data_IF_214308672100
#
_entry.id   IF_214308672100
#
_cell.length_a   1.000
_cell.length_b   1.000
_cell.length_c   1.000
_cell.angle_alpha   90.00
_cell.angle_beta   90.00
_cell.angle_gamma   90.00
#
_symmetry.space_group_name_H-M   'P 1'
#
loop_
_entity.id
_entity.type
_entity.pdbx_description
1 polymer ?
#
# COMPACT_ATOMS: atom_id res chain seq x y z
N UNK A 1 -26.92 -20.43 -18.01
CA UNK A 1 -25.73 -19.37 -17.45
C UNK A 1 -24.76 -19.74 -18.49
N UNK A 2 -24.31 -19.00 -19.64
CA UNK A 2 -23.24 -19.38 -20.29
C UNK A 2 -22.31 -18.76 -19.62
N UNK A 3 -20.82 -19.30 -19.38
CA UNK A 3 -19.88 -19.22 -18.41
C UNK A 3 -19.21 -18.67 -20.00
N UNK A 4 -18.75 -17.60 -20.06
CA UNK A 4 -18.17 -16.81 -21.33
C UNK A 4 -16.61 -17.78 -21.27
N UNK A 5 -16.57 -18.17 -22.24
CA UNK A 5 -15.16 -19.19 -22.68
C UNK A 5 -14.00 -18.22 -22.10
N UNK A 6 -13.51 -18.85 -20.88
CA UNK A 6 -12.09 -17.93 -20.36
C UNK A 6 -10.89 -18.49 -21.49
N UNK A 7 -10.92 -17.83 -22.90
CA UNK A 7 -9.70 -18.54 -23.16
C UNK A 7 -8.63 -17.84 -22.60
N UNK A 8 -7.32 -19.17 -22.66
CA UNK A 8 -6.55 -19.63 -22.08
C UNK A 8 -5.67 -18.28 -21.76
N UNK A 9 -6.01 -17.35 -20.41
CA UNK A 9 -5.12 -15.80 -19.98
C UNK A 9 -3.87 -16.17 -20.20
N UNK A 10 -2.96 -15.40 -20.95
CA UNK A 10 -1.91 -15.89 -21.11
C UNK A 10 -1.22 -15.37 -19.36
N UNK A 11 -0.57 -16.80 -19.08
CA UNK A 11 0.09 -16.36 -17.47
C UNK A 11 0.76 -14.69 -17.71
N UNK A 12 1.61 -14.44 -18.63
CA UNK A 12 1.86 -12.88 -18.42
C UNK A 12 0.79 -11.92 -18.36
N UNK A 13 -0.36 -11.93 -18.62
CA UNK A 13 -1.43 -11.45 -18.78
C UNK A 13 -1.90 -11.24 -16.91
N UNK A 14 -1.97 -12.86 -16.53
CA UNK A 14 -2.33 -13.16 -14.86
C UNK A 14 -1.46 -12.32 -14.10
N UNK A 15 -0.04 -12.32 -14.52
CA UNK A 15 0.77 -11.62 -13.71
C UNK A 15 1.27 -10.11 -13.50
N UNK A 16 0.83 -9.82 -14.87
CA UNK A 16 0.53 -8.41 -14.63
C UNK A 16 -1.14 -7.88 -13.91
N UNK A 17 -1.69 -8.65 -14.11
CA UNK A 17 -2.99 -8.26 -13.23
C UNK A 17 -2.86 -8.64 -11.93
N UNK A 18 -2.17 -9.81 -11.21
CA UNK A 18 -2.01 -10.03 -9.45
C UNK A 18 -1.29 -8.97 -9.37
N UNK A 19 -0.09 -7.95 -10.18
CA UNK A 19 1.04 -6.94 -9.73
C UNK A 19 0.09 -5.63 -10.31
N UNK A 20 -1.24 -5.47 -10.40
CA UNK A 20 -2.23 -4.66 -10.63
C UNK A 20 -1.81 -3.33 -11.39
N UNK A 21 -0.73 -3.76 -12.69
CA UNK A 21 -0.74 -2.89 -13.68
C UNK A 21 -1.56 -2.53 -14.33
N UNK A 22 -2.59 -2.95 -14.61
CA UNK A 22 -4.15 -2.62 -15.05
C UNK A 22 -4.68 -1.51 -14.46
N UNK A 23 -4.53 -1.30 -12.58
CA UNK A 23 -5.14 -0.52 -11.88
C UNK A 23 -3.82 0.38 -10.93
N UNK A 24 -3.69 1.21 -11.91
CA UNK A 24 -2.23 1.97 -11.98
C UNK A 24 -2.30 2.80 -10.01
N UNK A 25 -3.92 3.17 -9.82
CA UNK A 25 -4.12 4.26 -8.68
C UNK A 25 -3.58 3.88 -7.75
N UNK A 26 -2.67 2.75 -7.09
CA UNK A 26 -2.72 2.51 -5.98
C UNK A 26 -1.15 2.52 -5.84
N UNK A 27 -0.05 3.23 -7.08
CA UNK A 27 0.91 2.80 -7.39
C UNK A 27 1.02 4.44 -6.99
N UNK A 28 0.46 5.12 -7.80
CA UNK A 28 0.19 7.01 -7.43
C UNK A 28 0.12 7.24 -6.06
N UNK A 29 -0.86 6.71 -5.53
CA UNK A 29 -0.98 6.82 -3.94
C UNK A 29 0.09 6.45 -2.93
N UNK A 30 1.29 5.50 -3.94
CA UNK A 30 2.55 5.31 -2.90
C UNK A 30 3.16 6.12 -3.09
N UNK A 31 3.31 6.08 -4.38
CA UNK A 31 4.37 7.11 -4.82
C UNK A 31 4.12 9.03 -4.69
N UNK A 32 2.84 9.16 -4.23
CA UNK A 32 2.23 10.97 -3.15
C UNK A 32 3.62 11.10 -2.31
N UNK A 33 3.60 10.37 -1.08
CA UNK A 33 4.10 10.83 0.46
C UNK A 33 5.49 10.31 0.04
N UNK A 34 5.88 9.78 -1.15
CA UNK A 34 7.51 9.06 -1.14
C UNK A 34 7.92 10.13 -1.97
N UNK A 35 7.80 10.80 -2.77
CA UNK A 35 7.59 12.30 -3.68
C UNK A 35 8.16 13.54 -2.72
N UNK A 36 6.96 13.37 -1.59
CA UNK A 36 6.80 14.88 -0.45
C UNK A 36 7.91 14.48 0.36
N UNK A 37 8.38 13.19 0.47
CA UNK A 37 9.23 12.97 1.67
C UNK A 37 10.86 12.96 0.73
N UNK A 38 10.42 13.09 -0.60
CA UNK A 38 12.31 13.22 -1.09
C UNK A 38 12.68 14.64 -1.09
N UNK A 39 11.77 15.34 -1.93
CA UNK A 39 11.20 16.93 -1.78
C UNK A 39 12.05 17.23 -0.83
N UNK A 40 11.03 17.04 0.45
CA UNK A 40 11.21 17.73 1.77
C UNK A 40 12.74 17.96 2.20
N UNK A 41 13.00 16.46 2.02
CA UNK A 41 14.13 15.50 2.64
C UNK A 41 15.85 16.70 1.99
N UNK A 42 15.16 16.98 0.25
CA UNK A 42 16.64 17.42 -0.36
C UNK A 42 16.57 19.29 -0.13
N UNK A 43 15.25 19.40 0.69
CA UNK A 43 14.97 21.50 0.29
C UNK A 43 14.73 21.35 -1.20
N UNK A 44 13.90 20.63 -1.99
CA UNK A 44 13.81 20.33 -3.22
C UNK A 44 13.88 19.45 -4.46
N UNK A 45 14.63 19.53 -5.04
CA UNK A 45 14.90 18.60 -6.13
C UNK A 45 16.05 17.45 -5.94
N UNK A 46 15.66 16.36 -6.05
CA UNK A 46 16.86 15.31 -5.41
C UNK A 46 17.44 14.87 -7.01
N UNK A 47 18.64 13.96 -6.41
CA UNK A 47 19.17 13.88 -7.34
C UNK A 47 18.60 12.54 -8.39
N UNK A 48 18.52 12.57 -9.51
CA UNK A 48 17.83 11.38 -10.42
C UNK A 48 17.94 9.94 -9.85
N UNK A 49 19.35 9.85 -9.43
CA UNK A 49 19.93 8.33 -8.81
C UNK A 49 18.68 8.11 -7.73
N UNK A 50 18.71 8.86 -7.09
CA UNK A 50 17.70 8.84 -5.47
C UNK A 50 16.25 8.67 -5.98
N UNK A 51 16.07 9.57 -7.02
CA UNK A 51 14.30 9.67 -7.39
C UNK A 51 14.32 8.32 -8.18
N UNK A 52 14.65 7.76 -9.23
CA UNK A 52 15.28 6.94 -9.70
C UNK A 52 14.53 5.10 -8.83
N UNK A 53 15.39 5.28 -7.53
CA UNK A 53 15.51 4.19 -6.77
C UNK A 53 14.18 4.22 -6.68
N UNK A 54 13.72 5.40 -5.68
CA UNK A 54 12.45 5.31 -5.11
C UNK A 54 11.23 5.24 -6.07
N UNK A 55 10.83 5.87 -6.89
CA UNK A 55 10.05 5.67 -8.01
C UNK A 55 10.17 3.54 -8.53
N UNK A 56 11.05 3.06 -8.66
CA UNK A 56 11.23 2.26 -9.17
C UNK A 56 11.21 1.28 -7.96
N UNK A 57 11.24 1.24 -6.83
CA UNK A 57 10.92 0.74 -5.13
C UNK A 57 9.39 0.90 -4.90
N UNK A 58 9.10 1.39 -5.43
CA UNK A 58 7.58 2.08 -5.54
C UNK A 58 6.49 1.15 -6.37
N UNK A 59 6.69 0.99 -7.51
CA UNK A 59 6.64 -0.08 -8.58
C UNK A 59 6.12 -1.45 -7.96
N UNK A 60 7.36 -1.76 -7.53
CA UNK A 60 8.07 -3.07 -7.01
C UNK A 60 7.19 -3.17 -5.72
N UNK A 61 7.00 -2.37 -4.62
CA UNK A 61 6.58 -2.67 -3.64
C UNK A 61 5.61 -2.66 -3.70
N UNK A 62 5.00 -1.68 -4.28
CA UNK A 62 3.35 -1.67 -4.68
C UNK A 62 2.81 -3.37 -5.22
N UNK A 63 3.67 -3.65 -6.23
CA UNK A 63 3.09 -5.11 -6.72
C UNK A 63 3.50 -6.18 -6.02
N UNK A 64 4.25 -6.30 -4.98
CA UNK A 64 4.35 -7.09 -3.81
C UNK A 64 3.47 -7.06 -2.79
N UNK A 65 3.14 -6.19 -2.45
CA UNK A 65 1.72 -5.83 -1.60
C UNK A 65 0.32 -6.40 -2.26
N UNK A 66 0.30 -6.14 -3.61
CA UNK A 66 -0.64 -6.43 -4.28
C UNK A 66 -0.58 -8.27 -3.88
N UNK A 67 0.30 -8.95 -4.09
CA UNK A 67 0.59 -9.95 -4.49
C UNK A 67 0.17 -11.09 -3.05
N UNK A 68 0.81 -9.98 -1.88
CA UNK A 68 0.81 -10.77 -0.31
C UNK A 68 -0.72 -10.80 -0.40
N UNK A 69 -1.66 -9.37 -0.50
CA UNK A 69 -2.78 -9.20 -0.53
C UNK A 69 -3.36 -10.62 -0.87
N UNK A 70 -3.73 -10.83 -1.69
CA UNK A 70 -4.03 -11.78 -3.07
C UNK A 70 -3.91 -13.18 -2.84
N UNK A 71 -2.86 -13.75 -1.94
CA UNK A 71 -2.69 -14.96 -1.61
C UNK A 71 -2.93 -14.69 0.14
N UNK A 72 -2.98 -13.71 1.07
CA UNK A 72 -3.93 -13.61 2.01
C UNK A 72 -5.13 -14.08 1.93
N UNK A 73 -6.00 -13.22 0.77
CA UNK A 73 -7.52 -13.17 0.76
C UNK A 73 -7.76 -14.79 -0.41
N UNK A 74 -6.88 -15.15 -0.78
CA UNK A 74 -7.16 -16.55 -1.45
C UNK A 74 -8.54 -17.03 -1.60
N UNK A 75 -8.83 -17.39 -0.41
CA UNK A 75 -9.96 -18.49 0.11
C UNK A 75 -11.28 -17.41 0.36
N UNK A 76 -11.14 -15.88 0.37
CA UNK A 76 -12.46 -15.32 0.31
C UNK A 76 -12.52 -14.28 -0.11
N UNK A 77 -11.57 -14.14 -1.87
CA UNK A 77 -11.72 -13.46 -2.86
C UNK A 77 -12.78 -13.89 -3.56
N UNK A 78 -13.51 -15.29 -3.81
CA UNK A 78 -13.96 -16.08 -4.41
C UNK A 78 -15.59 -15.75 -3.87
N UNK A 79 -15.78 -15.07 -3.06
CA UNK A 79 -17.08 -14.84 -2.21
C UNK A 79 -17.52 -13.52 -2.46
N UNK A 80 -16.86 -12.48 -3.04
CA UNK A 80 -16.84 -11.23 -3.34
C UNK A 80 -16.81 -10.91 -4.96
N UNK A 81 -18.10 -10.05 -5.23
CA UNK A 81 -18.54 -9.80 -6.52
C UNK A 81 -17.17 -8.92 -7.40
N UNK A 82 -16.39 -8.21 -6.46
CA UNK A 82 -15.49 -7.36 -6.92
C UNK A 82 -13.93 -7.71 -7.65
N UNK A 83 -13.77 -9.23 -6.70
CA UNK A 83 -12.52 -10.18 -6.37
C UNK A 83 -12.79 -11.64 -7.19
N UNK A 84 -13.80 -11.74 -7.25
CA UNK A 84 -14.38 -13.32 -7.54
C UNK A 84 -13.48 -13.56 -9.43
N UNK A 85 -13.04 -12.83 -9.56
CA UNK A 85 -12.05 -12.73 -11.21
C UNK A 85 -10.37 -12.92 -10.92
N UNK A 86 -10.47 -12.36 -9.73
CA UNK A 86 -8.91 -12.51 -9.66
C UNK A 86 -7.67 -13.70 -9.70
N UNK A 87 -6.65 -13.47 -10.78
CA UNK A 87 -5.98 -14.89 -10.99
C UNK A 87 -5.92 -16.07 -10.32
N UNK A 88 -5.26 -15.90 -8.49
CA UNK A 88 -4.94 -16.77 -7.87
C UNK A 88 -6.75 -17.73 -7.38
N UNK A 89 -7.95 -17.07 -8.12
CA UNK A 89 -9.25 -17.64 -7.86
C UNK A 89 -9.77 -18.58 -9.08
N UNK A 90 -9.43 -17.72 -10.17
CA UNK A 90 -9.72 -18.23 -11.19
C UNK A 90 -8.73 -19.61 -11.28
N UNK A 91 -7.56 -19.50 -10.89
CA UNK A 91 -6.54 -20.65 -11.07
C UNK A 91 -5.62 -19.89 -12.17
N UNK A 92 -6.18 -18.56 -12.61
CA UNK A 92 -4.91 -18.13 -13.91
C UNK A 92 -3.24 -18.00 -13.84
N UNK A 93 -3.34 -18.29 -12.26
CA UNK A 93 -2.04 -18.45 -11.71
C UNK A 93 -2.24 -19.17 -10.36
N UNK A 94 -0.88 -20.33 -10.66
CA UNK A 94 -0.59 -20.83 -9.16
C UNK A 94 -0.38 -20.01 -7.98
N UNK A 95 -0.55 -20.63 -6.75
CA UNK A 95 0.29 -19.90 -5.52
C UNK A 95 1.54 -20.11 -5.25
N UNK A 96 2.33 -21.10 -6.26
CA UNK A 96 3.94 -21.38 -6.44
C UNK A 96 4.60 -20.20 -7.32
N UNK A 97 3.51 -19.88 -8.25
CA UNK A 97 3.96 -18.83 -9.33
C UNK A 97 3.49 -17.30 -8.44
N UNK A 98 2.57 -16.97 -8.07
CA UNK A 98 2.81 -15.90 -7.04
C UNK A 98 3.64 -15.55 -6.15
N UNK A 99 4.42 -16.58 -5.42
CA UNK A 99 5.26 -16.63 -4.61
C UNK A 99 6.44 -16.63 -5.25
N UNK A 100 6.73 -17.25 -6.57
CA UNK A 100 8.08 -17.07 -7.11
C UNK A 100 7.97 -15.52 -7.29
N UNK A 101 7.12 -14.98 -8.07
CA UNK A 101 7.00 -13.65 -8.42
C UNK A 101 6.94 -12.67 -6.75
N UNK A 102 6.44 -12.91 -6.10
CA UNK A 102 6.85 -12.20 -4.83
C UNK A 102 8.34 -11.93 -4.23
N UNK A 103 8.57 -13.56 -4.40
CA UNK A 103 10.29 -13.41 -3.99
C UNK A 103 10.98 -12.94 -5.18
N UNK A 104 10.61 -12.32 -6.44
CA UNK A 104 11.58 -11.66 -7.13
C UNK A 104 11.65 -10.25 -6.90
N UNK A 105 10.25 -9.95 -6.73
CA UNK A 105 10.37 -8.59 -6.47
C UNK A 105 10.96 -8.00 -5.42
N UNK A 106 10.83 -8.69 -4.30
CA UNK A 106 11.56 -8.30 -2.76
C UNK A 106 12.56 -8.65 -3.11
N UNK A 107 13.66 -9.38 -3.87
CA UNK A 107 14.98 -9.62 -4.07
C UNK A 107 15.24 -8.21 -5.04
N UNK A 108 14.26 -7.69 -5.64
CA UNK A 108 14.68 -6.82 -6.75
C UNK A 108 14.45 -4.93 -5.67
N UNK A 109 13.75 -5.31 -4.46
CA UNK A 109 13.12 -3.91 -3.77
C UNK A 109 14.93 -4.37 -2.63
N UNK A 110 14.98 -5.11 -2.69
CA UNK A 110 16.36 -5.29 -1.73
C UNK A 110 17.53 -4.99 -2.52
N UNK A 111 17.85 -5.28 -3.53
CA UNK A 111 18.73 -4.21 -4.46
C UNK A 111 18.68 -2.69 -5.10
N UNK A 112 17.23 -2.46 -4.93
CA UNK A 112 17.28 -1.19 -5.14
C UNK A 112 17.60 -0.18 -3.53
N UNK A 113 17.10 -0.82 -2.46
CA UNK A 113 17.99 0.04 -1.62
C UNK A 113 18.94 -0.28 -1.00
N UNK A 114 19.76 -1.49 -1.14
CA UNK A 114 20.88 -1.86 -1.23
C UNK A 114 21.90 -1.02 -2.09
N UNK A 115 21.67 0.26 -3.11
CA UNK A 115 22.28 0.73 -3.03
C UNK A 115 21.63 2.90 -2.59
N UNK A 116 21.49 2.08 -1.12
CA UNK A 116 21.27 3.58 -0.60
C UNK A 116 22.58 3.62 0.72
N UNK A 117 21.22 3.68 1.56
CA UNK A 117 22.52 3.91 2.71
C UNK A 117 22.14 2.98 4.09
N UNK A 118 22.90 2.63 5.43
CA UNK A 118 22.46 1.10 6.33
C UNK A 118 21.20 1.51 6.96
N UNK A 119 20.87 3.02 7.13
CA UNK A 119 19.32 3.60 8.09
C UNK A 119 18.64 3.15 6.99
N UNK A 120 18.40 3.61 5.98
CA UNK A 120 17.31 3.55 4.68
C UNK A 120 17.12 1.61 5.04
N UNK A 121 18.25 1.25 4.39
CA UNK A 121 18.55 -0.78 4.80
C UNK A 121 17.97 -0.72 5.76
N UNK A 122 18.21 -0.98 7.02
CA UNK A 122 17.40 -1.07 8.01
C UNK A 122 16.12 -0.71 8.17
N UNK A 123 15.79 0.44 7.68
CA UNK A 123 14.35 1.04 7.41
C UNK A 123 13.17 0.48 6.73
N UNK A 124 14.10 -0.57 5.31
CA UNK A 124 13.35 -1.19 4.48
C UNK A 124 12.60 -2.42 5.13
N UNK A 125 13.26 -3.26 6.17
CA UNK A 125 12.57 -4.21 6.77
C UNK A 125 12.08 -4.31 7.52
N UNK A 126 11.65 -3.04 7.84
CA UNK A 126 10.39 -2.72 8.94
C UNK A 126 9.38 -2.59 8.31
N UNK A 127 9.54 -2.04 6.95
CA UNK A 127 8.94 -1.09 5.91
C UNK A 127 8.36 -2.50 5.51
N UNK A 128 8.91 -3.29 4.57
CA UNK A 128 8.47 -4.60 4.55
C UNK A 128 8.06 -5.61 5.22
N UNK A 129 8.00 -5.42 6.71
CA UNK A 129 7.38 -6.44 7.41
C UNK A 129 5.13 -5.56 7.94
N UNK A 130 5.58 -4.51 7.51
CA UNK A 130 4.34 -3.92 7.61
C UNK A 130 3.77 -3.82 6.11
N UNK A 131 4.31 -4.62 4.96
CA UNK A 131 3.35 -4.73 3.94
C UNK A 131 3.09 -6.25 4.15
N UNK A 132 3.74 -7.27 4.88
CA UNK A 132 3.18 -8.37 5.00
C UNK A 132 2.23 -8.46 5.43
N UNK A 133 2.46 -7.82 7.28
CA UNK A 133 1.09 -8.21 8.16
C UNK A 133 -0.08 -7.50 7.96
N UNK A 134 0.18 -6.01 6.99
CA UNK A 134 -1.31 -4.99 6.81
C UNK A 134 -2.32 -5.87 6.39
N UNK A 135 -2.61 -7.68 5.13
CA UNK A 135 -3.46 -8.13 4.77
C UNK A 135 -4.49 -8.61 5.87
N UNK A 136 -3.42 -9.18 6.78
CA UNK A 136 -3.75 -9.28 7.92
C UNK A 136 -4.26 -8.92 9.10
N UNK A 137 -4.73 -7.90 8.91
CA UNK A 137 -5.22 -7.22 9.66
C UNK A 137 -6.73 -6.87 10.02
N UNK A 138 -7.30 -7.04 8.88
CA UNK A 138 -8.90 -6.77 8.60
C UNK A 138 -9.53 -8.02 9.18
N UNK A 139 -8.75 -9.27 9.47
CA UNK A 139 -8.94 -10.50 10.31
C UNK A 139 -9.04 -10.09 11.69
N UNK A 140 -8.43 -9.36 12.32
CA UNK A 140 -7.84 -9.69 13.93
C UNK A 140 -8.79 -7.99 14.19
N UNK A 141 -8.25 -6.86 13.47
CA UNK A 141 -8.96 -5.74 14.11
C UNK A 141 -10.20 -4.85 13.09
N UNK A 142 -10.42 -3.99 13.77
CA UNK A 142 -11.64 -3.10 12.87
C UNK A 142 -10.75 -1.61 12.18
N UNK A 143 -9.19 -1.94 12.77
CA UNK A 143 -8.64 -0.53 12.15
C UNK A 143 -7.71 -0.69 11.11
N UNK A 144 -7.49 -2.32 10.48
CA UNK A 144 -6.70 -2.17 9.17
C UNK A 144 -6.02 -0.81 8.29
N UNK A 145 -7.11 0.04 8.44
CA UNK A 145 -7.13 1.15 7.56
C UNK A 145 -5.18 1.60 8.28
N UNK A 146 -5.24 1.89 9.60
CA UNK A 146 -4.41 2.79 10.32
C UNK A 146 -3.35 1.56 10.10
N UNK A 147 -2.97 0.56 10.04
CA UNK A 147 -1.88 -0.24 9.72
C UNK A 147 -1.49 -0.32 8.19
N UNK A 148 -2.26 0.14 7.10
CA UNK A 148 -2.26 0.54 5.83
C UNK A 148 -1.70 2.04 5.74
N UNK A 149 -1.99 3.13 6.42
CA UNK A 149 -1.54 4.62 6.74
C UNK A 149 -0.21 4.52 7.01
N UNK A 150 0.34 3.67 8.01
CA UNK A 150 1.84 3.27 8.68
C UNK A 150 2.29 2.31 7.59
N UNK A 151 2.15 1.52 6.52
CA UNK A 151 2.60 0.84 5.62
C UNK A 151 3.00 1.79 4.39
N UNK A 152 2.13 3.34 3.48
CA UNK A 152 2.21 3.70 3.27
C UNK A 152 2.84 5.06 3.41
N UNK A 153 2.85 5.30 4.54
CA UNK A 153 3.75 6.69 4.99
C UNK A 153 4.96 6.19 5.24
N UNK A 154 5.67 4.75 5.56
CA UNK A 154 6.70 4.21 5.76
C UNK A 154 7.74 5.04 4.76
N UNK A 155 7.11 4.73 3.13
CA UNK A 155 8.00 5.71 2.48
C UNK A 155 8.65 7.10 3.01
N UNK A 156 7.94 7.54 3.64
CA UNK A 156 8.70 9.18 3.79
C UNK A 156 10.04 8.75 5.18
N UNK A 157 10.09 8.22 6.36
CA UNK A 157 10.87 7.86 6.62
C UNK A 157 12.45 7.38 5.81
N UNK A 158 11.93 6.25 5.18
CA UNK A 158 12.94 6.00 3.57
C UNK A 158 13.51 6.74 3.34
N UNK A 159 12.64 7.80 2.45
CA UNK A 159 13.22 8.89 1.73
C UNK A 159 14.19 9.48 2.72
N UNK A 160 13.83 10.82 4.04
CA UNK A 160 15.07 11.43 4.70
C UNK A 160 16.22 9.75 5.09
N UNK A 161 15.86 8.84 5.16
CA UNK A 161 17.19 8.20 5.47
C UNK A 161 17.97 8.14 4.45
N UNK A 162 17.35 8.40 3.03
CA UNK A 162 18.38 7.57 2.15
C UNK A 162 18.99 8.96 1.17
N UNK A 163 18.21 10.41 2.23
CA UNK A 163 18.62 11.72 1.58
C UNK A 163 19.62 11.93 2.43
N UNK A 164 19.37 12.32 3.33
CA UNK A 164 19.78 12.91 4.77
C UNK A 164 20.90 12.05 5.64
N UNK A 165 20.37 11.00 5.73
CA UNK A 165 20.95 9.55 7.02
C UNK A 165 20.50 10.25 8.20
N UNK A 166 19.23 10.83 8.22
CA UNK A 166 19.24 11.07 9.23
C UNK A 166 17.15 11.25 9.53
N UNK A 167 16.53 11.36 10.50
CA UNK A 167 15.24 11.17 10.84
C UNK A 167 14.61 12.48 11.91
N UNK A 168 14.73 13.58 10.87
CA UNK A 168 14.29 15.02 11.98
C UNK A 168 13.22 14.87 12.54
N UNK A 169 12.42 15.82 13.46
CA UNK A 169 10.92 15.43 13.88
C UNK A 169 10.19 16.03 12.77
N UNK A 170 10.44 16.91 11.81
CA UNK A 170 9.25 17.50 10.88
C UNK A 170 8.99 16.40 10.18
N UNK A 171 9.49 15.24 9.63
CA UNK A 171 9.36 14.27 8.43
C UNK A 171 7.99 13.32 9.64
N UNK A 172 7.98 13.39 10.68
CA UNK A 172 6.72 12.71 11.65
C UNK A 172 5.10 13.60 11.06
N UNK A 173 4.98 14.61 11.22
CA UNK A 173 3.94 15.59 10.59
C UNK A 173 3.84 15.02 9.46
N UNK A 174 4.53 15.13 8.38
CA UNK A 174 4.45 14.76 6.94
C UNK A 174 3.98 13.60 7.23
N UNK A 175 5.05 12.18 7.84
CA UNK A 175 3.89 10.97 8.36
C UNK A 175 2.88 10.67 8.49
N UNK A 176 2.42 11.28 9.68
CA UNK A 176 1.06 11.58 10.58
C UNK A 176 -0.16 11.91 8.98
N UNK A 177 0.37 13.13 8.50
CA UNK A 177 -0.60 13.76 7.37
C UNK A 177 -0.89 12.60 6.83
N UNK A 178 -0.04 11.73 6.16
CA UNK A 178 -0.15 10.86 4.90
C UNK A 178 -0.52 9.67 5.37
N UNK A 179 -0.73 9.04 7.18
CA UNK A 179 -1.27 8.29 7.57
C UNK A 179 -2.89 8.44 7.38
N UNK A 180 -2.99 9.45 8.46
CA UNK A 180 -4.70 10.23 8.28
C UNK A 180 -5.07 10.12 6.59
N UNK A 181 -4.61 10.53 5.69
CA UNK A 181 -4.78 10.85 4.26
C UNK A 181 -5.59 9.53 4.05
N UNK A 182 -4.51 8.30 4.37
CA UNK A 182 -4.76 7.32 4.15
C UNK A 182 -6.01 6.68 4.49
N UNK A 183 -5.83 6.89 5.88
CA UNK A 183 -7.26 6.16 6.73
C UNK A 183 -8.77 6.30 5.91
N UNK A 184 -8.31 8.02 5.80
CA UNK A 184 -9.41 8.20 5.30
C UNK A 184 -10.05 8.06 3.79
N UNK A 185 -9.02 7.69 2.68
CA UNK A 185 -9.13 7.33 1.56
C UNK A 185 -9.71 6.00 1.61
N UNK A 186 -8.70 5.12 2.26
CA UNK A 186 -9.07 3.61 2.65
C UNK A 186 -10.21 3.09 3.68
N UNK A 187 -11.16 4.15 4.14
CA UNK A 187 -12.34 4.12 4.68
C UNK A 187 -13.60 4.22 3.88
N UNK A 188 -13.29 5.52 2.93
CA UNK A 188 -14.05 5.53 2.24
C UNK A 188 -14.20 4.31 0.49
N UNK A 189 -12.67 3.31 0.21
CA UNK A 189 -13.09 2.30 -0.04
C UNK A 189 -14.15 1.30 0.63
N UNK A 190 -13.73 0.85 1.61
CA UNK A 190 -14.04 0.24 2.73
C UNK A 190 -15.95 0.29 2.56
N UNK A 191 -16.56 1.15 2.68
CA UNK A 191 -17.73 2.09 2.35
C UNK A 191 -18.51 1.07 1.51
N UNK A 192 -17.56 1.44 -0.04
CA UNK A 192 -18.54 0.31 -0.89
C UNK A 192 -18.37 -0.68 -0.84
N UNK A 193 -17.71 -1.60 0.06
CA UNK A 193 -17.43 -2.94 -0.03
C UNK A 193 -18.22 -3.83 1.40
N UNK A 194 -18.71 -2.50 2.37
CA UNK A 194 -19.34 -2.62 4.05
C UNK A 194 -20.39 -4.12 3.70
N UNK A 195 -21.11 -4.43 2.88
CA UNK A 195 -22.15 -5.23 2.79
C UNK A 195 -21.22 -6.74 2.36
N UNK A 196 -20.60 -6.71 1.57
CA UNK A 196 -19.83 -7.84 1.49
C UNK A 196 -18.90 -8.27 2.56
N UNK A 197 -18.44 -7.30 3.06
CA UNK A 197 -17.03 -7.14 4.07
C UNK A 197 -17.97 -7.57 5.29
N UNK A 198 -19.16 -7.53 5.82
CA UNK A 198 -20.08 -7.75 6.94
C UNK A 198 -20.18 -9.72 6.39
N UNK A 199 -20.72 -9.87 5.20
CA UNK A 199 -21.04 -11.24 5.23
C UNK A 199 -20.04 -12.25 5.17
N UNK A 200 -19.04 -12.05 4.75
CA UNK A 200 -17.30 -12.85 5.15
C UNK A 200 -16.91 -12.30 6.52
N UNK A 201 -17.42 -11.65 7.46
CA UNK A 201 -16.85 -11.77 8.32
C UNK A 201 -15.14 -10.48 8.67
N UNK A 202 -15.13 -10.03 7.38
CA UNK A 202 -13.86 -8.72 7.11
C UNK A 202 -14.06 -7.48 8.32
N UNK A 203 -13.31 -7.11 8.55
CA UNK A 203 -13.52 -6.09 9.86
C UNK A 203 -12.94 -4.49 8.47
N UNK A 204 -13.31 -3.61 9.25
CA UNK A 204 -12.69 -2.40 8.67
C UNK A 204 -13.19 -0.82 9.26
N UNK A 205 -13.05 -0.05 9.22
CA UNK A 205 -13.13 1.28 9.91
C UNK A 205 -14.59 1.39 9.22
N UNK A 206 -15.02 1.05 8.15
CA UNK A 206 -16.62 1.94 7.63
C UNK A 206 -16.96 0.64 8.01
N UNK A 207 -16.61 -0.05 8.80
CA UNK A 207 -17.69 -1.00 9.96
C UNK A 207 -18.10 -0.58 10.99
N UNK A 208 -16.81 -0.01 11.60
CA UNK A 208 -16.04 0.22 13.28
C UNK A 208 -17.02 1.72 13.00
N UNK A 209 -16.99 2.40 11.99
CA UNK A 209 -17.72 4.00 12.04
C UNK A 209 -19.26 3.80 12.10
N UNK A 210 -19.99 2.96 11.51
CA UNK A 210 -21.25 3.00 11.14
C UNK A 210 -21.86 4.17 10.58
N UNK A 211 -22.56 4.53 10.87
CA UNK A 211 -23.37 5.58 10.56
C UNK A 211 -22.68 6.91 11.18
N UNK A 212 -21.81 6.69 11.61
CA UNK A 212 -20.79 8.22 12.06
C UNK A 212 -19.57 8.40 10.99
N UNK A 213 -19.46 7.11 10.08
CA UNK A 213 -18.30 7.30 9.01
C UNK A 213 -17.92 8.84 8.35
N UNK A 214 -19.14 9.24 7.78
CA UNK A 214 -18.74 11.04 6.85
C UNK A 214 -18.28 12.15 8.03
N UNK A 215 -18.63 11.97 9.31
CA UNK A 215 -17.99 12.77 10.12
C UNK A 215 -16.56 12.62 10.32
N UNK A 216 -16.77 11.27 11.12
CA UNK A 216 -15.19 10.46 11.41
C UNK A 216 -14.25 10.82 10.00
N UNK A 217 -14.64 10.66 9.15
CA UNK A 217 -13.96 11.17 7.71
C UNK A 217 -13.71 12.76 8.10
N UNK A 218 -14.58 13.40 8.02
CA UNK A 218 -14.36 15.33 8.05
C UNK A 218 -13.67 15.37 9.30
N UNK A 219 -13.79 15.02 10.47
CA UNK A 219 -12.40 14.76 11.09
C UNK A 219 -11.29 15.06 10.73
N UNK A 220 -10.99 13.38 10.56
CA UNK A 220 -9.58 13.15 9.98
C UNK A 220 -8.99 13.64 8.90
N UNK A 221 -9.83 14.16 7.70
CA UNK A 221 -9.38 15.28 6.87
C UNK A 221 -8.74 16.82 7.40
N UNK A 222 -9.75 17.00 8.47
CA UNK A 222 -9.20 18.08 9.06
C UNK A 222 -7.49 18.10 10.16
N UNK A 223 -7.51 17.10 10.44
CA UNK A 223 -6.70 16.85 11.40
C UNK A 223 -5.19 16.57 10.59
N UNK A 224 -5.88 15.76 9.19
CA UNK A 224 -4.44 15.73 8.32
C UNK A 224 -4.31 17.27 7.40
N UNK A 225 -4.82 18.14 7.32
CA UNK A 225 -4.64 19.48 6.76
C UNK A 225 -3.75 20.18 7.78
N UNK A 226 -4.16 20.08 9.07
CA UNK A 226 -3.57 20.59 10.59
C UNK A 226 -1.66 20.53 10.50
N UNK A 227 -2.00 18.71 10.15
CA UNK A 227 -0.99 17.89 10.17
C UNK A 227 0.16 18.21 8.81
N UNK A 228 -0.31 18.54 8.14
CA UNK A 228 0.11 19.55 6.32
C UNK A 228 1.12 20.50 6.88
N UNK A 229 -0.03 21.26 7.49
CA UNK A 229 0.28 22.68 7.88
C UNK A 229 1.11 22.80 8.75
N UNK A 230 1.52 21.87 9.92
CA UNK A 230 2.77 22.11 10.98
C UNK A 230 4.13 20.99 10.47
N UNK A 231 4.19 20.71 9.69
CA UNK A 231 4.94 20.11 8.29
C UNK A 231 5.36 20.94 7.75
N UNK A 232 4.98 22.65 7.49
CA UNK A 232 5.20 23.46 6.75
C UNK A 232 5.92 24.34 7.28
N UNK A 233 6.10 24.03 9.33
CA UNK A 233 6.33 25.19 10.10
C UNK A 233 7.20 24.75 10.90
N UNK A 234 7.40 23.46 10.69
CA UNK A 234 8.50 22.76 11.46
C UNK A 234 10.01 22.88 11.08
#
# INVERSE_FOLDING_TARGET
LNIPDLGTTSKWRAALEIMRFDKPIGTFLLAAPTLWGIALANEGFPSLRLLAIFLAGVVVMRAAGCIVNDLADRNLDGHVERTRLRPLVTGALTVTEALALLLLLLATALGLVALTNPLAIQLSFAGAGLAMIYPLMKRITHLPQIVLGIAFSWSIPMAFAASINALPSALWWLFAANLLWTVVYDTQYAMVDREDDLSVGIKSTAILFGNLDVRIIGLLQCLCLIAFWRCGVA
#
